data_IF_123835599982
#
_entry.id   IF_123835599982
#
_cell.length_a   1.000
_cell.length_b   1.000
_cell.length_c   1.000
_cell.angle_alpha   90.00
_cell.angle_beta   90.00
_cell.angle_gamma   90.00
#
_symmetry.space_group_name_H-M   'P 1'
#
loop_
_entity.id
_entity.type
_entity.pdbx_description
1 polymer ?
#
# COMPACT_ATOMS: atom_id res chain seq x y z
N UNK A 1 52.18 -15.52 57.37
CA UNK A 1 52.47 -14.30 57.02
C UNK A 1 51.29 -13.39 56.55
N UNK A 2 50.90 -12.54 57.47
CA UNK A 2 49.63 -11.48 57.11
C UNK A 2 50.74 -10.48 56.29
N UNK A 3 49.75 -9.85 55.27
CA UNK A 3 50.21 -8.70 55.36
C UNK A 3 48.97 -7.48 54.36
N UNK A 4 47.85 -6.84 55.01
CA UNK A 4 46.85 -6.37 54.27
C UNK A 4 46.83 -4.86 53.38
N UNK A 5 45.29 -5.13 52.70
CA UNK A 5 44.49 -3.96 52.62
C UNK A 5 45.19 -2.95 51.66
N UNK A 6 44.41 -2.60 50.79
CA UNK A 6 44.35 -1.08 50.58
C UNK A 6 42.83 -1.14 49.56
N UNK A 7 41.69 -0.26 50.09
CA UNK A 7 40.59 -0.12 49.65
C UNK A 7 40.54 1.68 48.58
N UNK A 8 39.66 1.13 47.70
CA UNK A 8 39.36 2.09 46.55
C UNK A 8 39.32 3.77 46.54
N UNK A 9 39.56 4.37 45.44
CA UNK A 9 38.17 4.98 45.21
C UNK A 9 37.86 4.83 43.89
N UNK A 10 36.47 5.19 43.90
CA UNK A 10 35.82 5.23 42.78
C UNK A 10 35.84 6.48 41.79
N UNK A 11 35.52 6.78 40.57
CA UNK A 11 35.10 7.88 39.97
C UNK A 11 35.95 8.34 39.27
N UNK A 12 36.28 7.80 37.93
CA UNK A 12 36.68 8.10 36.54
C UNK A 12 34.77 9.07 36.00
N UNK A 13 35.24 10.17 36.40
CA UNK A 13 33.54 11.07 35.86
C UNK A 13 33.82 11.32 34.50
N UNK A 14 32.53 10.86 34.31
CA UNK A 14 32.47 10.25 32.46
C UNK A 14 32.07 11.52 32.05
N UNK A 15 33.31 12.70 31.52
CA UNK A 15 33.00 13.71 30.71
C UNK A 15 32.03 13.64 29.61
N UNK A 16 30.68 14.00 30.10
CA UNK A 16 29.69 14.12 28.83
C UNK A 16 30.11 15.34 27.31
N UNK A 17 30.45 14.46 26.32
CA UNK A 17 30.80 15.93 25.48
C UNK A 17 29.68 17.15 25.62
N UNK A 18 30.15 18.08 25.82
CA UNK A 18 29.20 19.20 25.88
C UNK A 18 28.58 19.34 24.38
N UNK A 19 27.81 19.23 24.00
CA UNK A 19 26.93 19.36 22.14
C UNK A 19 27.19 20.93 22.24
N UNK A 20 28.14 21.80 21.98
CA UNK A 20 28.63 23.09 21.57
C UNK A 20 27.08 22.91 20.45
N UNK A 21 26.21 23.71 20.70
CA UNK A 21 25.06 24.26 19.53
C UNK A 21 25.52 25.40 18.78
N UNK A 22 26.55 24.79 17.53
CA UNK A 22 26.72 26.01 16.87
C UNK A 22 25.72 26.41 15.95
N UNK A 23 24.74 26.77 16.20
CA UNK A 23 24.14 27.39 15.13
C UNK A 23 24.47 29.18 14.99
N UNK A 24 24.67 29.38 13.94
CA UNK A 24 25.21 30.82 13.25
C UNK A 24 27.22 30.70 13.02
N UNK A 25 27.27 30.09 12.23
CA UNK A 25 28.84 30.73 11.68
C UNK A 25 28.40 31.32 10.13
N UNK A 26 29.01 32.57 9.83
CA UNK A 26 28.48 33.56 8.76
C UNK A 26 29.26 32.62 7.54
N UNK A 27 28.42 32.11 6.35
CA UNK A 27 29.23 31.47 5.42
C UNK A 27 30.24 32.24 4.36
N UNK A 28 31.00 31.68 4.61
CA UNK A 28 32.11 32.42 3.38
C UNK A 28 31.69 32.03 1.72
N UNK A 29 31.98 33.23 1.02
CA UNK A 29 31.70 33.61 -0.45
C UNK A 29 32.19 32.88 -1.27
N UNK A 30 31.87 31.58 -0.90
CA UNK A 30 32.42 30.20 -2.00
C UNK A 30 31.10 29.47 -2.35
N UNK A 31 30.54 29.59 -3.24
CA UNK A 31 29.17 29.24 -4.39
C UNK A 31 28.08 28.30 -2.68
N UNK A 32 27.29 28.76 -3.08
CA UNK A 32 26.01 28.13 -1.91
C UNK A 32 25.50 26.85 -2.50
N UNK A 33 25.65 26.44 -3.63
CA UNK A 33 25.37 24.72 -4.20
C UNK A 33 26.28 23.78 -3.31
N UNK A 34 27.37 24.23 -2.92
CA UNK A 34 28.26 23.02 -2.67
C UNK A 34 28.84 23.05 -1.25
N UNK A 35 28.39 23.94 -0.62
CA UNK A 35 27.90 23.72 1.27
C UNK A 35 27.46 22.59 1.15
N UNK A 36 28.44 21.38 1.43
CA UNK A 36 27.90 20.31 2.24
C UNK A 36 28.33 20.39 3.55
N UNK A 37 27.06 20.90 3.68
CA UNK A 37 27.04 20.65 6.10
C UNK A 37 27.03 19.64 6.23
N UNK A 38 28.58 19.23 6.45
CA UNK A 38 28.86 17.99 7.41
C UNK A 38 27.52 17.60 8.65
N UNK A 39 26.36 17.49 8.00
CA UNK A 39 25.41 17.18 8.97
C UNK A 39 25.42 15.90 9.09
N UNK A 40 25.35 16.19 10.67
CA UNK A 40 25.58 14.50 11.30
C UNK A 40 24.64 13.46 10.88
N UNK A 41 23.52 14.37 10.50
CA UNK A 41 22.25 12.89 10.18
C UNK A 41 22.59 12.67 8.83
N UNK A 42 23.34 13.04 7.89
CA UNK A 42 23.79 12.93 6.47
C UNK A 42 25.16 11.73 6.59
N UNK A 43 25.47 12.25 7.57
CA UNK A 43 26.81 11.28 7.89
C UNK A 43 26.51 9.77 9.27
N UNK A 44 25.20 9.91 9.47
CA UNK A 44 24.66 9.04 9.96
C UNK A 44 23.92 7.86 8.75
N UNK A 45 23.22 8.28 8.02
CA UNK A 45 23.13 7.58 7.31
C UNK A 45 23.69 7.04 6.30
N UNK A 46 24.86 8.01 5.97
CA UNK A 46 25.69 7.00 5.00
C UNK A 46 26.51 6.04 5.96
N UNK A 47 26.82 5.90 7.06
CA UNK A 47 27.12 4.63 7.93
C UNK A 47 26.11 3.61 8.28
N UNK A 48 25.00 4.14 8.32
CA UNK A 48 23.88 3.37 8.09
C UNK A 48 23.93 2.22 6.72
N UNK A 49 24.32 3.11 5.74
CA UNK A 49 23.71 2.30 4.31
C UNK A 49 25.40 2.08 3.60
N UNK A 50 26.12 2.45 4.19
CA UNK A 50 27.51 1.92 3.90
C UNK A 50 28.78 2.05 5.52
N UNK A 51 28.16 0.99 5.79
CA UNK A 51 29.41 1.29 7.10
C UNK A 51 30.80 0.82 7.09
N UNK A 52 31.44 1.26 7.57
CA UNK A 52 32.66 1.48 6.85
C UNK A 52 33.39 0.00 7.17
N UNK A 53 32.86 -0.76 7.63
CA UNK A 53 33.36 -2.23 8.04
C UNK A 53 32.65 -2.84 6.43
N UNK A 54 32.16 -2.52 5.80
CA UNK A 54 31.03 -2.70 4.51
C UNK A 54 31.84 -4.10 3.93
N UNK A 55 33.44 -4.00 3.67
CA UNK A 55 34.61 -4.64 3.19
C UNK A 55 34.86 -5.91 3.93
N UNK A 56 34.71 -5.94 5.35
CA UNK A 56 35.31 -6.83 6.31
C UNK A 56 34.53 -7.89 6.21
N UNK A 57 34.97 -9.00 6.76
CA UNK A 57 34.51 -10.23 6.61
C UNK A 57 33.59 -10.95 7.73
N UNK A 58 33.49 -9.94 8.36
CA UNK A 58 32.73 -10.16 9.85
C UNK A 58 31.80 -9.09 9.85
N UNK A 59 31.32 -8.46 8.31
CA UNK A 59 30.21 -7.25 8.24
C UNK A 59 29.11 -7.64 7.95
N UNK A 60 28.08 -6.89 8.74
CA UNK A 60 26.53 -7.69 8.37
C UNK A 60 25.94 -7.03 7.60
N UNK A 61 27.11 -6.29 6.33
CA UNK A 61 26.56 -4.94 5.32
C UNK A 61 26.13 -6.12 4.27
N UNK A 62 25.25 -5.86 3.75
CA UNK A 62 24.15 -6.88 2.56
C UNK A 62 25.30 -6.10 1.39
N UNK A 63 26.07 -4.69 0.94
CA UNK A 63 27.08 -4.42 -0.02
C UNK A 63 28.18 -4.45 0.48
N UNK A 64 29.05 -5.92 -0.04
CA UNK A 64 30.25 -5.64 0.09
C UNK A 64 30.93 -7.08 -0.33
N UNK A 65 31.60 -7.42 0.07
CA UNK A 65 32.70 -8.95 -0.53
C UNK A 65 31.93 -9.92 0.37
N UNK A 66 32.25 -10.85 -0.43
CA UNK A 66 31.65 -12.41 0.21
C UNK A 66 31.36 -12.75 1.30
N UNK A 67 31.04 -12.73 1.90
CA UNK A 67 31.13 -13.68 4.18
C UNK A 67 31.09 -14.88 4.04
N UNK A 68 32.09 -15.04 4.55
CA UNK A 68 32.43 -16.50 4.36
C UNK A 68 32.04 -17.77 4.95
N UNK A 69 30.70 -16.57 6.13
CA UNK A 69 29.53 -17.74 6.44
C UNK A 69 28.42 -17.88 5.87
N UNK A 70 27.97 -17.12 4.75
CA UNK A 70 27.27 -17.08 3.89
C UNK A 70 26.67 -18.82 3.21
N UNK A 71 27.92 -19.35 3.11
CA UNK A 71 27.91 -20.99 2.52
C UNK A 71 27.34 -21.67 3.50
N UNK A 72 27.21 -21.65 4.70
CA UNK A 72 27.52 -22.29 6.09
C UNK A 72 25.94 -22.31 6.05
N UNK A 73 25.88 -21.01 6.22
CA UNK A 73 24.40 -20.40 6.30
C UNK A 73 23.12 -21.03 5.02
N UNK A 74 23.73 -21.18 3.82
CA UNK A 74 23.04 -21.55 2.92
C UNK A 74 22.95 -23.01 3.16
N UNK A 75 24.24 -23.53 3.26
CA UNK A 75 23.85 -25.38 3.69
C UNK A 75 23.22 -25.48 4.67
N UNK A 76 23.35 -24.78 5.89
CA UNK A 76 22.41 -25.47 6.65
C UNK A 76 20.67 -25.20 6.85
N UNK A 77 20.35 -23.80 6.10
CA UNK A 77 19.11 -24.26 5.13
C UNK A 77 18.64 -25.33 4.05
N UNK A 78 19.66 -25.37 3.15
CA UNK A 78 19.11 -25.66 2.05
C UNK A 78 19.84 -27.09 2.26
N UNK A 79 19.46 -28.58 2.50
CA UNK A 79 19.77 -29.65 2.25
C UNK A 79 20.71 -30.40 1.56
N UNK A 80 20.26 -30.38 -0.20
CA UNK A 80 20.95 -30.45 -1.24
C UNK A 80 20.61 -29.00 -2.39
N UNK A 81 21.08 -29.04 -3.48
CA UNK A 81 20.73 -28.24 -4.25
C UNK A 81 19.46 -28.85 -5.17
N UNK A 82 19.33 -30.52 -5.55
CA UNK A 82 18.29 -30.96 -5.99
C UNK A 82 16.85 -30.69 -5.39
N UNK A 83 17.13 -30.38 -3.88
CA UNK A 83 15.48 -30.14 -3.11
C UNK A 83 15.25 -28.18 -3.04
N UNK A 84 16.68 -27.81 -3.28
CA UNK A 84 16.10 -26.26 -3.68
C UNK A 84 15.50 -26.20 -5.24
N UNK A 85 15.57 -27.05 -6.03
CA UNK A 85 15.29 -27.09 -7.10
C UNK A 85 13.62 -27.79 -7.55
N UNK A 86 13.53 -28.38 -6.68
CA UNK A 86 12.50 -29.33 -6.29
C UNK A 86 11.51 -28.46 -5.88
N UNK A 87 12.19 -27.36 -4.68
CA UNK A 87 10.99 -26.87 -3.78
C UNK A 87 10.57 -25.33 -5.07
N UNK A 88 11.84 -25.04 -5.92
CA UNK A 88 10.92 -24.02 -6.29
C UNK A 88 10.70 -24.12 -7.94
N UNK A 89 10.39 -25.24 -8.09
CA UNK A 89 9.86 -26.13 -9.32
C UNK A 89 8.59 -26.22 -8.94
N UNK A 90 8.03 -26.93 -7.33
CA UNK A 90 6.87 -26.80 -6.91
C UNK A 90 6.24 -25.68 -7.00
N UNK A 91 6.75 -24.44 -6.17
CA UNK A 91 6.50 -23.26 -5.78
C UNK A 91 5.97 -22.26 -7.18
N UNK A 92 6.67 -22.68 -8.55
CA UNK A 92 6.74 -21.73 -9.77
C UNK A 92 4.87 -22.90 -10.16
N UNK A 93 4.83 -24.21 -10.18
CA UNK A 93 3.86 -24.86 -10.35
C UNK A 93 2.18 -24.42 -9.40
N UNK A 94 2.91 -24.07 -8.29
CA UNK A 94 1.50 -23.35 -7.13
C UNK A 94 1.34 -22.09 -7.46
N UNK A 95 2.26 -21.31 -8.00
CA UNK A 95 1.98 -20.35 -8.08
C UNK A 95 0.69 -20.21 -9.61
N UNK A 96 1.21 -21.02 -10.47
CA UNK A 96 0.72 -21.21 -11.52
C UNK A 96 -0.64 -21.80 -11.48
N UNK A 97 -0.83 -22.47 -10.86
CA UNK A 97 -2.61 -22.81 -10.18
C UNK A 97 -3.10 -22.12 -9.68
N UNK A 98 -2.66 -21.45 -8.76
CA UNK A 98 -3.31 -19.77 -8.06
C UNK A 98 -3.84 -19.01 -9.26
N UNK A 99 -2.60 -18.72 -9.90
CA UNK A 99 -3.11 -18.09 -11.22
C UNK A 99 -4.16 -17.74 -12.24
N UNK A 100 -4.39 -19.56 -12.49
CA UNK A 100 -5.44 -20.55 -13.37
C UNK A 100 -6.53 -20.31 -12.66
N UNK A 101 -7.10 -20.57 -11.12
CA UNK A 101 -8.18 -20.73 -10.12
C UNK A 101 -8.14 -19.21 -10.19
N UNK A 102 -7.89 -17.51 -10.07
CA UNK A 102 -8.38 -16.82 -9.89
C UNK A 102 -8.79 -16.12 -11.48
N UNK A 103 -7.82 -16.69 -12.82
CA UNK A 103 -8.89 -15.70 -13.50
C UNK A 103 -9.99 -17.14 -14.17
N UNK A 104 -10.39 -18.34 -13.55
CA UNK A 104 -11.56 -18.88 -14.06
C UNK A 104 -12.74 -18.53 -12.83
N UNK A 105 -12.12 -17.96 -12.02
CA UNK A 105 -13.01 -17.27 -10.98
C UNK A 105 -13.67 -15.81 -11.32
N UNK A 106 -12.73 -15.20 -11.79
CA UNK A 106 -12.87 -13.86 -12.79
C UNK A 106 -13.47 -14.04 -14.33
N UNK A 107 -13.55 -15.02 -14.72
CA UNK A 107 -14.28 -15.60 -16.10
C UNK A 107 -15.74 -15.92 -15.51
N UNK A 108 -15.95 -16.69 -14.78
CA UNK A 108 -17.16 -17.26 -14.09
C UNK A 108 -18.23 -15.88 -13.37
N UNK A 109 -17.20 -14.83 -12.84
CA UNK A 109 -17.70 -13.42 -12.85
C UNK A 109 -18.21 -12.58 -13.63
N UNK A 110 -17.24 -12.58 -14.68
CA UNK A 110 -17.55 -11.61 -16.03
C UNK A 110 -18.47 -12.32 -17.01
N UNK A 111 -18.61 -13.80 -16.79
CA UNK A 111 -19.75 -14.64 -17.88
C UNK A 111 -21.03 -14.63 -17.16
N UNK A 112 -21.15 -14.11 -15.84
CA UNK A 112 -22.56 -13.89 -14.86
C UNK A 112 -23.19 -12.20 -15.04
N UNK A 113 -21.87 -11.21 -15.38
CA UNK A 113 -21.95 -9.84 -15.58
C UNK A 113 -23.01 -10.01 -17.26
N UNK A 114 -22.36 -10.51 -17.90
CA UNK A 114 -22.27 -10.49 -19.72
C UNK A 114 -24.09 -10.87 -19.42
N UNK A 115 -24.48 -12.36 -18.92
CA UNK A 115 -25.90 -12.83 -18.60
C UNK A 115 -26.62 -11.42 -18.42
N UNK A 116 -26.03 -11.08 -17.34
CA UNK A 116 -27.51 -10.42 -16.22
C UNK A 116 -27.71 -8.78 -16.97
N UNK A 117 -26.22 -8.18 -18.11
CA UNK A 117 -26.70 -7.01 -19.01
C UNK A 117 -27.79 -7.61 -20.19
N UNK A 118 -27.66 -8.83 -20.91
CA UNK A 118 -27.93 -9.38 -21.96
C UNK A 118 -29.93 -9.44 -21.71
N UNK A 119 -29.97 -10.03 -20.34
CA UNK A 119 -31.16 -10.22 -19.61
C UNK A 119 -31.91 -8.63 -19.21
N UNK A 120 -31.12 -7.57 -18.89
CA UNK A 120 -31.24 -6.30 -18.40
C UNK A 120 -31.67 -6.04 -20.23
N UNK A 121 -31.27 -5.90 -20.92
CA UNK A 121 -31.77 -5.49 -22.56
C UNK A 121 -32.82 -6.30 -23.07
N UNK A 122 -32.80 -7.56 -22.87
CA UNK A 122 -34.12 -8.15 -23.29
C UNK A 122 -35.37 -8.08 -22.71
N UNK A 123 -35.42 -7.26 -21.32
CA UNK A 123 -36.21 -6.87 -20.54
C UNK A 123 -36.55 -5.53 -20.74
N UNK A 124 -35.89 -4.85 -21.15
CA UNK A 124 -35.88 -2.71 -21.16
C UNK A 124 -35.80 -2.67 -22.72
N UNK A 125 -35.46 -3.43 -23.67
CA UNK A 125 -35.60 -2.82 -25.42
C UNK A 125 -37.16 -2.73 -25.68
N UNK A 126 -37.53 -1.63 -26.26
CA UNK A 126 -38.82 -1.40 -26.63
C UNK A 126 -39.24 -2.38 -27.71
N UNK A 127 -38.26 -2.73 -28.95
CA UNK A 127 -38.71 -3.61 -29.90
C UNK A 127 -39.19 -4.70 -28.99
N UNK A 128 -38.81 -5.44 -28.07
CA UNK A 128 -39.46 -6.36 -27.33
C UNK A 128 -40.70 -6.24 -26.65
N UNK A 129 -41.26 -5.27 -27.15
CA UNK A 129 -42.38 -4.49 -26.35
C UNK A 129 -41.82 -3.94 -25.71
N UNK A 130 -42.26 -2.38 -24.93
CA UNK A 130 -42.23 -1.97 -24.20
C UNK A 130 -43.81 -1.23 -23.33
N UNK A 131 -43.29 -0.39 -21.91
CA UNK A 131 -44.36 0.82 -21.74
C UNK A 131 -44.18 2.23 -22.35
N UNK A 132 -43.02 1.98 -23.76
CA UNK A 132 -42.60 3.06 -24.59
C UNK A 132 -43.13 2.42 -25.77
N UNK A 133 -43.73 1.30 -26.48
CA UNK A 133 -44.22 0.79 -27.50
C UNK A 133 -45.66 1.32 -27.76
N UNK A 134 -45.70 1.51 -28.88
CA UNK A 134 -47.53 1.74 -29.71
C UNK A 134 -47.97 0.32 -29.28
N UNK A 135 -47.33 -0.33 -29.49
CA UNK A 135 -48.18 -1.70 -29.04
C UNK A 135 -48.56 -2.77 -27.83
N UNK A 136 -48.47 -1.74 -27.18
CA UNK A 136 -48.51 -1.90 -25.33
C UNK A 136 -48.39 -3.39 -25.03
N UNK A 137 -47.40 -4.18 -25.52
CA UNK A 137 -47.05 -5.36 -25.05
C UNK A 137 -45.78 -5.77 -25.05
N UNK A 138 -44.96 -4.93 -24.08
CA UNK A 138 -43.77 -5.33 -23.73
C UNK A 138 -42.84 -4.50 -22.37
N UNK A 139 -41.68 -4.70 -22.32
CA UNK A 139 -40.74 -3.77 -21.61
C UNK A 139 -41.13 -3.55 -20.23
N UNK A 140 -41.01 -4.37 -19.35
CA UNK A 140 -41.43 -4.11 -17.84
C UNK A 140 -40.88 -2.74 -17.18
N UNK A 141 -39.69 -2.33 -17.71
CA UNK A 141 -38.68 -1.37 -17.49
C UNK A 141 -37.94 -0.19 -18.29
N UNK A 142 -38.18 0.87 -17.98
CA UNK A 142 -37.63 1.99 -18.67
C UNK A 142 -35.79 1.64 -19.66
N UNK A 143 -35.68 1.44 -20.84
CA UNK A 143 -34.62 1.46 -21.08
C UNK A 143 -33.51 2.12 -20.57
N UNK A 144 -33.72 3.49 -19.87
CA UNK A 144 -32.82 4.19 -19.14
C UNK A 144 -31.71 3.18 -17.96
N UNK A 145 -32.72 2.07 -17.36
CA UNK A 145 -31.80 1.50 -16.73
C UNK A 145 -30.93 0.78 -17.53
N UNK A 146 -30.95 -0.14 -18.63
CA UNK A 146 -29.77 -0.48 -19.23
C UNK A 146 -28.76 0.55 -19.53
N UNK A 147 -29.19 1.58 -20.07
CA UNK A 147 -27.83 2.51 -20.37
C UNK A 147 -27.44 3.34 -19.34
N UNK A 148 -27.95 2.99 -18.09
CA UNK A 148 -27.01 3.48 -17.00
C UNK A 148 -26.11 2.41 -16.38
N UNK A 149 -26.53 1.29 -16.77
CA UNK A 149 -26.05 -0.28 -16.01
C UNK A 149 -24.74 0.08 -17.06
N UNK A 150 -24.67 0.14 -18.23
CA UNK A 150 -23.72 -0.23 -19.33
C UNK A 150 -22.53 1.04 -19.31
N UNK A 151 -23.23 2.83 -19.40
CA UNK A 151 -22.71 3.75 -19.00
C UNK A 151 -21.56 3.46 -18.55
N UNK A 152 -20.63 3.39 -19.02
CA UNK A 152 -18.50 3.12 -19.00
C UNK A 152 -18.47 5.08 -18.23
N UNK A 153 -18.59 5.29 -17.01
CA UNK A 153 -17.68 6.38 -16.28
C UNK A 153 -18.34 7.62 -16.77
N UNK A 154 -19.91 7.58 -17.77
CA UNK A 154 -20.12 9.14 -17.80
C UNK A 154 -20.99 9.34 -16.30
N UNK A 155 -20.93 9.11 -15.23
CA UNK A 155 -21.33 9.75 -14.46
C UNK A 155 -20.21 10.74 -13.89
N UNK A 156 -19.04 10.74 -14.18
CA UNK A 156 -18.28 11.40 -13.98
C UNK A 156 -18.40 12.86 -14.98
N UNK A 157 -19.12 12.76 -16.55
CA UNK A 157 -19.97 13.93 -17.22
C UNK A 157 -20.91 15.01 -16.94
N UNK A 158 -21.78 14.37 -16.05
CA UNK A 158 -23.10 14.88 -15.57
C UNK A 158 -23.18 15.42 -14.80
N UNK A 159 -22.07 15.65 -14.34
CA UNK A 159 -21.50 16.72 -12.75
C UNK A 159 -21.23 17.55 -13.44
N UNK A 160 -21.32 18.67 -15.03
CA UNK A 160 -21.40 19.75 -15.02
C UNK A 160 -22.70 21.11 -14.39
N UNK A 161 -24.06 19.89 -14.49
CA UNK A 161 -25.04 20.67 -14.00
C UNK A 161 -24.71 20.56 -12.28
N UNK A 162 -23.65 21.74 -11.57
CA UNK A 162 -23.46 22.01 -10.59
C UNK A 162 -25.14 22.47 -9.78
N UNK A 163 -25.95 21.77 -8.80
CA UNK A 163 -27.30 22.43 -8.44
C UNK A 163 -26.79 23.77 -8.01
N UNK A 164 -27.48 24.73 -8.72
CA UNK A 164 -27.55 26.29 -8.53
C UNK A 164 -28.11 26.57 -6.94
N UNK A 165 -27.08 26.32 -6.08
CA UNK A 165 -27.14 26.68 -4.31
C UNK A 165 -26.44 26.18 -3.49
N UNK A 166 -26.58 26.24 -2.46
CA UNK A 166 -25.53 25.58 -1.46
C UNK A 166 -25.62 24.30 -1.01
N UNK A 167 -24.11 24.00 -1.76
CA UNK A 167 -24.18 22.61 -1.61
C UNK A 167 -24.51 21.85 0.39
N UNK A 168 -25.28 20.69 -0.30
CA UNK A 168 -25.97 20.08 1.52
C UNK A 168 -24.43 19.24 2.00
N UNK A 169 -24.29 19.35 3.16
CA UNK A 169 -23.21 18.34 3.94
C UNK A 169 -23.28 17.16 3.24
N UNK A 170 -23.97 16.69 2.88
CA UNK A 170 -24.19 15.44 1.81
C UNK A 170 -24.40 15.49 0.77
N UNK A 171 -23.80 16.04 -0.14
CA UNK A 171 -23.44 16.27 -1.37
C UNK A 171 -21.94 17.02 -1.10
N UNK A 172 -21.14 17.83 -0.50
CA UNK A 172 -20.00 17.92 -0.02
C UNK A 172 -19.11 16.69 0.41
N UNK A 173 -20.06 15.75 1.16
CA UNK A 173 -19.27 14.42 1.47
C UNK A 173 -19.50 13.36 0.18
N UNK A 174 -20.09 13.62 -1.15
CA UNK A 174 -20.25 12.90 -2.04
C UNK A 174 -19.02 13.31 -2.96
N UNK A 175 -18.81 14.96 -2.85
CA UNK A 175 -17.88 15.76 -3.53
C UNK A 175 -16.09 14.95 -3.01
N UNK A 176 -16.07 14.68 -1.73
CA UNK A 176 -14.86 14.59 -1.25
C UNK A 176 -14.52 13.07 -1.77
N UNK A 177 -15.39 12.41 -1.75
CA UNK A 177 -14.56 10.74 -2.99
C UNK A 177 -14.63 11.32 -4.16
N UNK A 178 -13.33 10.86 -4.45
CA UNK A 178 -12.84 10.63 -5.95
C UNK A 178 -13.50 9.67 -6.75
N UNK A 179 -14.41 9.81 -7.71
CA UNK A 179 -15.44 8.69 -8.26
C UNK A 179 -14.57 7.76 -8.91
N UNK A 180 -14.70 6.47 -9.48
CA UNK A 180 -14.00 5.71 -9.83
C UNK A 180 -12.50 4.95 -8.77
N UNK A 181 -12.04 5.31 -7.64
CA UNK A 181 -11.32 5.14 -6.41
C UNK A 181 -12.24 3.99 -5.53
N UNK A 182 -11.93 3.62 -5.31
CA UNK A 182 -12.22 2.61 -3.99
C UNK A 182 -12.04 2.94 -2.50
N UNK A 183 -13.30 3.29 -1.72
CA UNK A 183 -13.61 4.26 -0.94
C UNK A 183 -12.27 3.83 0.47
N UNK A 184 -11.36 4.82 0.97
CA UNK A 184 -10.64 5.03 2.54
C UNK A 184 -11.06 4.28 2.98
N UNK A 185 -12.29 3.89 3.46
CA UNK A 185 -12.63 3.14 4.43
C UNK A 185 -12.27 1.21 4.30
N UNK A 186 -12.16 1.42 3.27
CA UNK A 186 -11.66 -0.22 2.36
C UNK A 186 -10.37 -0.14 3.23
N UNK A 187 -10.11 -1.26 3.82
CA UNK A 187 -8.92 -1.32 4.30
C UNK A 187 -8.62 -2.86 4.06
N UNK A 188 -7.25 -2.59 3.60
CA UNK A 188 -6.55 -4.26 3.32
C UNK A 188 -6.70 -5.10 4.45
N UNK A 189 -6.71 -6.38 3.89
CA UNK A 189 -6.47 -7.44 5.20
C UNK A 189 -5.40 -7.25 6.01
N UNK A 190 -5.24 -7.28 7.35
CA UNK A 190 -3.62 -7.43 7.97
C UNK A 190 -3.80 -8.87 8.62
N UNK A 191 -2.86 -9.45 8.98
CA UNK A 191 -2.34 -10.70 9.51
C UNK A 191 -3.01 -10.94 10.99
N UNK A 192 -2.95 -10.11 11.81
CA UNK A 192 -4.15 -10.03 13.33
C UNK A 192 -4.82 -9.16 13.67
N UNK A 193 -6.10 -9.92 13.70
CA UNK A 193 -7.70 -9.04 14.53
C UNK A 193 -6.96 -7.48 15.19
N UNK A 194 -7.32 -6.43 14.53
CA UNK A 194 -7.43 -5.61 14.99
C UNK A 194 -8.64 -5.32 15.88
N UNK A 195 -8.93 -3.88 16.30
CA UNK A 195 -10.19 -3.38 17.25
C UNK A 195 -11.81 -4.10 16.65
N UNK A 196 -11.85 -4.94 15.13
CA UNK A 196 -12.62 -5.17 14.85
C UNK A 196 -13.45 -3.78 14.03
N UNK A 197 -14.61 -4.57 13.77
CA UNK A 197 -15.43 -3.47 12.50
C UNK A 197 -16.26 -2.71 13.70
N UNK A 198 -16.16 -1.53 13.05
CA UNK A 198 -16.91 0.04 13.92
C UNK A 198 -18.32 0.17 13.60
N UNK A 199 -19.44 -0.15 14.63
CA UNK A 199 -20.65 -0.34 14.37
C UNK A 199 -21.27 1.07 14.44
N UNK A 200 -20.34 1.82 15.36
CA UNK A 200 -20.57 3.03 15.58
C UNK A 200 -20.13 4.11 14.37
N UNK A 201 -19.84 3.89 13.69
CA UNK A 201 -19.76 4.50 12.10
C UNK A 201 -20.70 5.41 11.81
N UNK A 202 -20.37 6.85 11.92
CA UNK A 202 -21.21 7.55 11.69
C UNK A 202 -20.78 8.43 10.25
N UNK A 203 -21.58 9.12 9.67
CA UNK A 203 -21.00 9.58 8.06
C UNK A 203 -20.51 11.54 9.13
N UNK A 204 -19.45 11.48 8.62
CA UNK A 204 -19.06 13.55 8.54
C UNK A 204 -19.92 13.99 8.36
N UNK A 205 -19.88 14.89 9.12
CA UNK A 205 -21.10 15.99 9.02
C UNK A 205 -22.46 15.51 9.72
N UNK A 206 -22.81 14.36 9.99
CA UNK A 206 -24.55 14.04 10.23
C UNK A 206 -24.55 14.20 11.98
N UNK A 207 -24.53 15.45 12.30
CA UNK A 207 -24.63 15.87 14.07
C UNK A 207 -26.09 15.37 13.60
N UNK A 208 -26.44 14.77 15.17
CA UNK A 208 -27.83 14.15 15.96
C UNK A 208 -28.17 15.28 16.29
#
# INVERSE_FOLDING_TARGET
>A
MSNPARLRPLAASAARPLLRRNYAAKPTPTNPNLVQSSDSRSDLLRQTLYPADSYAPTSSSPTGTYHPDHLARLQAVIPSSEAYETIERAWQLYQRTLRKQRQTSLEAKYDSMVKACDELEAITNPANGGAESETGKGGKYHRRVYEWATADVRQAERRGEQPRGKKTVEQRWKETRVEGLVPRESWVPVESRGKGWDYSWTRPGHSK
#
